data_IF_777253995274
#
_entry.id   IF_777253995274
#
_cell.length_a   1.000
_cell.length_b   1.000
_cell.length_c   1.000
_cell.angle_alpha   90.00
_cell.angle_beta   90.00
_cell.angle_gamma   90.00
#
_symmetry.space_group_name_H-M   'P 1'
#
loop_
_entity.id
_entity.type
_entity.pdbx_description
1 polymer ?
#
# COMPACT_ATOMS: atom_id res chain seq x y z
N UNK A 1 4.42 10.53 1.91
CA UNK A 1 3.33 10.55 2.50
C UNK A 1 2.52 9.70 2.69
N UNK A 2 1.70 9.24 3.20
CA UNK A 2 0.73 8.42 3.14
C UNK A 2 -0.75 9.23 4.16
N UNK A 3 -1.62 9.52 3.16
CA UNK A 3 -3.15 9.65 4.29
C UNK A 3 -4.25 8.09 4.26
N UNK A 4 -4.45 7.93 4.80
CA UNK A 4 -5.89 7.57 5.07
C UNK A 4 -6.62 6.94 6.32
N UNK A 5 -7.51 5.97 6.14
CA UNK A 5 -8.15 5.51 7.59
C UNK A 5 -8.74 3.86 7.59
N UNK A 6 -9.13 3.85 8.17
CA UNK A 6 -10.01 2.53 8.53
C UNK A 6 -11.09 1.94 7.63
N UNK A 7 -10.69 1.08 6.90
CA UNK A 7 -12.54 0.58 6.01
C UNK A 7 -13.07 0.04 6.43
N UNK A 8 -12.73 -1.44 7.70
CA UNK A 8 -13.38 -2.22 8.54
C UNK A 8 -12.64 -2.46 9.44
N UNK A 9 -13.22 -2.91 10.55
CA UNK A 9 -12.87 -3.52 11.96
C UNK A 9 -11.14 -3.75 12.29
N UNK A 10 -10.73 -4.65 11.19
CA UNK A 10 -9.46 -5.06 10.32
C UNK A 10 -8.82 -5.03 9.22
N UNK A 11 -9.31 -3.74 8.89
CA UNK A 11 -9.45 -3.61 7.03
C UNK A 11 -8.73 -1.93 7.33
N UNK A 12 -7.43 -1.28 6.36
CA UNK A 12 -7.49 0.00 6.36
C UNK A 12 -6.64 0.15 4.78
N UNK A 13 -6.89 1.53 4.21
CA UNK A 13 -6.81 2.09 2.91
C UNK A 13 -5.98 3.20 3.57
N UNK A 14 -4.86 3.72 2.73
CA UNK A 14 -3.68 4.09 2.46
C UNK A 14 -3.67 4.67 1.29
N UNK A 15 -3.29 6.26 1.06
CA UNK A 15 -3.17 6.77 -0.34
C UNK A 15 -1.75 7.98 -0.36
N UNK A 16 -1.28 7.95 -1.05
CA UNK A 16 0.06 8.75 -0.95
C UNK A 16 -0.51 10.40 -1.14
N UNK A 17 -0.80 10.59 0.06
CA UNK A 17 -1.42 12.62 -0.28
C UNK A 17 0.07 13.57 -0.89
N UNK A 18 1.76 13.08 -0.69
CA UNK A 18 3.18 13.35 -1.26
C UNK A 18 3.26 12.95 -1.20
N UNK A 19 4.39 12.60 -2.69
CA UNK A 19 5.53 12.42 -2.85
C UNK A 19 6.78 13.33 -3.31
N UNK A 20 7.60 13.06 -2.40
CA UNK A 20 8.94 13.71 -2.81
C UNK A 20 10.10 13.25 -3.16
N UNK A 21 10.55 12.95 -4.33
CA UNK A 21 11.95 12.72 -4.76
C UNK A 21 13.56 13.03 -5.45
N UNK A 22 14.42 12.29 -4.92
CA UNK A 22 15.53 12.92 -5.45
C UNK A 22 15.72 12.98 -7.01
N UNK A 23 16.41 13.42 -7.56
CA UNK A 23 16.59 13.79 -9.64
C UNK A 23 16.99 12.48 -10.09
N UNK A 24 17.43 11.33 -9.55
CA UNK A 24 17.93 10.13 -10.24
C UNK A 24 16.87 9.64 -9.56
N UNK A 25 16.26 9.52 -8.81
CA UNK A 25 14.94 8.35 -8.48
C UNK A 25 13.86 8.34 -9.44
N UNK A 26 13.60 6.52 -9.33
CA UNK A 26 12.51 6.41 -10.01
C UNK A 26 11.14 7.23 -10.10
N UNK A 27 10.77 7.40 -10.89
CA UNK A 27 9.64 8.26 -11.48
C UNK A 27 8.28 7.46 -10.55
N UNK A 28 8.01 7.96 -9.74
CA UNK A 28 6.64 7.53 -9.03
C UNK A 28 5.88 8.84 -8.63
N UNK A 29 4.66 8.99 -9.08
CA UNK A 29 3.30 9.91 -8.70
C UNK A 29 2.20 9.78 -8.07
N UNK A 30 1.60 8.41 -7.88
CA UNK A 30 1.13 8.27 -6.67
C UNK A 30 1.25 6.49 -6.53
N UNK A 31 0.72 6.18 -4.76
CA UNK A 31 0.71 4.66 -4.68
C UNK A 31 -0.44 4.68 -3.74
N UNK A 32 -1.32 3.76 -4.02
CA UNK A 32 -2.41 2.93 -3.16
C UNK A 32 -2.13 2.05 -2.65
N UNK A 33 -2.72 1.58 -0.86
CA UNK A 33 -2.56 0.19 -0.06
C UNK A 33 -3.41 0.43 0.18
N UNK A 34 -3.77 -1.09 0.46
CA UNK A 34 -4.90 -2.08 1.03
C UNK A 34 -4.46 -2.80 2.20
N UNK A 35 -4.55 -3.08 3.45
CA UNK A 35 -4.26 -4.16 4.29
C UNK A 35 -5.52 -4.45 5.15
N UNK A 36 -5.32 -5.58 5.41
CA UNK A 36 -6.36 -6.81 5.83
C UNK A 36 -6.00 -7.42 7.07
N UNK A 37 -6.63 -8.00 7.97
CA UNK A 37 -6.40 -9.24 8.75
C UNK A 37 -7.22 -10.23 8.15
N UNK A 38 -6.62 -11.06 7.80
CA UNK A 38 -7.54 -12.40 7.70
C UNK A 38 -8.21 -13.53 8.65
N UNK A 39 -9.33 -13.74 8.69
CA UNK A 39 -10.01 -15.23 10.08
C UNK A 39 -8.65 -15.50 10.26
N UNK A 40 -7.39 -15.97 9.47
CA UNK A 40 -6.41 -16.87 10.36
C UNK A 40 -5.18 -15.89 11.30
N UNK A 41 -6.09 -14.87 11.54
CA UNK A 41 -4.64 -14.12 11.80
C UNK A 41 -3.40 -13.39 10.86
N UNK A 42 -3.53 -14.01 9.84
CA UNK A 42 -2.74 -13.56 8.82
C UNK A 42 -2.89 -11.64 7.83
N UNK A 43 -1.56 -11.01 8.27
CA UNK A 43 -1.92 -9.98 7.49
C UNK A 43 -2.04 -9.93 6.28
N UNK A 44 -2.90 -9.40 5.10
CA UNK A 44 -2.94 -9.52 4.05
C UNK A 44 -2.48 -7.68 3.35
N UNK A 45 -2.14 -7.96 2.19
CA UNK A 45 -2.04 -6.32 1.62
C UNK A 45 -1.77 -6.38 0.11
N UNK A 46 -1.91 -5.32 -0.38
CA UNK A 46 -2.17 -4.92 -1.58
C UNK A 46 -1.48 -3.67 -1.87
N UNK A 47 -0.75 -3.76 -3.26
CA UNK A 47 -0.28 -1.65 -3.36
C UNK A 47 -0.47 -2.21 -4.82
N UNK A 48 -0.61 -0.66 -4.99
CA UNK A 48 -0.90 0.01 -6.34
C UNK A 48 0.37 1.20 -6.82
N UNK A 49 0.64 0.88 -7.25
CA UNK A 49 1.27 2.22 -7.60
C UNK A 49 1.35 3.10 -9.24
N UNK A 50 1.37 4.16 -9.24
CA UNK A 50 1.91 4.84 -10.43
C UNK A 50 3.29 4.97 -10.69
N UNK A 51 3.74 4.54 -11.82
CA UNK A 51 5.31 4.10 -12.38
C UNK A 51 5.57 5.00 -13.48
N UNK A 52 6.78 6.00 -13.56
CA UNK A 52 7.06 5.58 -15.14
C UNK A 52 5.93 6.39 -16.21
N UNK A 53 5.04 7.60 -15.70
CA UNK A 53 3.91 8.12 -15.99
C UNK A 53 2.48 7.27 -16.81
N UNK A 54 2.88 5.84 -16.51
CA UNK A 54 1.74 5.35 -16.02
C UNK A 54 0.84 5.40 -14.61
N UNK A 55 -0.45 4.94 -14.92
CA UNK A 55 -1.52 5.39 -13.67
C UNK A 55 -1.61 4.26 -12.68
N UNK A 56 -2.02 4.31 -11.79
CA UNK A 56 -2.05 3.00 -10.64
C UNK A 56 -2.30 2.02 -11.28
N UNK A 57 -1.39 1.20 -10.97
CA UNK A 57 -1.67 -0.43 -11.57
C UNK A 57 -1.21 -1.33 -10.50
N UNK A 58 -1.40 -2.70 -10.06
CA UNK A 58 -1.02 -3.54 -9.15
C UNK A 58 -0.31 -3.37 -9.34
N UNK A 59 1.42 -3.45 -8.33
CA UNK A 59 2.83 -3.67 -8.17
C UNK A 59 3.22 -4.67 -7.08
N UNK A 60 2.34 -5.28 -5.96
CA UNK A 60 3.12 -5.56 -5.00
C UNK A 60 1.20 -6.27 -4.15
N UNK A 61 1.56 -7.61 -4.15
CA UNK A 61 1.05 -7.98 -2.90
C UNK A 61 1.59 -8.87 -1.78
N UNK A 62 1.35 -9.38 -0.90
CA UNK A 62 1.46 -10.18 0.28
C UNK A 62 0.39 -10.72 1.11
N UNK A 63 0.68 -11.94 1.60
CA UNK A 63 0.19 -12.93 2.63
C UNK A 63 1.12 -13.10 4.00
N UNK A 64 1.18 -12.30 4.79
CA UNK A 64 1.99 -12.50 5.84
C UNK A 64 1.67 -13.38 7.38
N UNK A 65 2.00 -14.24 7.75
CA UNK A 65 2.00 -15.32 8.99
C UNK A 65 2.25 -14.47 9.87
N UNK A 66 1.14 -14.33 11.03
CA UNK A 66 1.72 -13.95 12.06
C UNK A 66 2.87 -15.09 13.11
N UNK A 67 3.62 -14.23 13.70
CA UNK A 67 5.18 -15.25 14.24
C UNK A 67 5.04 -14.63 16.13
N UNK A 68 4.74 -13.54 16.28
CA UNK A 68 4.85 -13.02 17.26
C UNK A 68 3.78 -12.04 17.92
N UNK A 69 3.53 -11.64 18.67
CA UNK A 69 2.74 -10.45 19.41
C UNK A 69 1.24 -11.44 20.16
#
# INVERSE_FOLDING_TARGET
IYYGGRTAETAWELESDAITRTDTARETTAAARLYGIMENGDLVYAEERALRGLPLQPHLSAQLRRIAG
#
